data_IF_156923609925
#
_entry.id   IF_156923609925
#
_cell.length_a   1.000
_cell.length_b   1.000
_cell.length_c   1.000
_cell.angle_alpha   90.00
_cell.angle_beta   90.00
_cell.angle_gamma   90.00
#
_symmetry.space_group_name_H-M   'P 1'
#
loop_
_entity.id
_entity.type
_entity.pdbx_description
1 polymer ?
#
# COMPACT_ATOMS: atom_id res chain seq x y z
N UNK A 1 2.16 -1.85 2.61
CA UNK A 1 0.49 -2.54 2.42
C UNK A 1 -0.01 -1.87 0.76
N UNK A 2 0.53 -1.43 0.18
CA UNK A 2 0.34 -0.84 -1.81
C UNK A 2 0.82 -2.84 -2.02
N UNK A 3 1.86 -3.03 -2.11
CA UNK A 3 2.35 -4.26 -2.78
C UNK A 3 1.37 -5.40 -1.97
N UNK A 4 1.05 -5.59 -0.96
CA UNK A 4 0.52 -6.87 0.15
C UNK A 4 -1.63 -6.55 -1.15
N UNK A 5 -1.48 -5.93 -0.70
CA UNK A 5 -2.93 -5.65 -1.20
C UNK A 5 -2.96 -5.92 -3.05
N UNK A 6 -2.27 -5.48 -3.87
CA UNK A 6 -1.73 -5.91 -4.80
C UNK A 6 -1.71 -6.91 -5.44
N UNK A 7 -0.84 -8.15 -4.41
CA UNK A 7 -0.45 -9.49 -4.26
C UNK A 7 -1.90 -10.18 -4.19
N UNK A 8 -2.72 -9.54 -3.08
CA UNK A 8 -4.40 -10.20 -3.34
C UNK A 8 -4.82 -10.07 -4.34
N UNK A 9 -5.23 -8.98 -4.68
CA UNK A 9 -5.87 -8.88 -5.82
C UNK A 9 -5.68 -9.62 -7.42
N UNK A 10 -4.20 -9.79 -7.18
CA UNK A 10 -3.90 -10.76 -8.64
C UNK A 10 -3.74 -12.17 -7.99
N UNK A 11 -4.17 -12.38 -6.72
CA UNK A 11 -4.96 -13.96 -6.99
C UNK A 11 -6.37 -14.19 -6.90
N UNK A 12 -7.04 -12.60 -6.85
CA UNK A 12 -8.19 -13.01 -6.98
C UNK A 12 -9.07 -12.57 -4.90
N UNK A 13 -8.44 -12.21 -4.27
CA UNK A 13 -8.37 -11.46 -3.00
C UNK A 13 -8.50 -10.73 -2.57
N UNK A 14 -9.21 -9.76 -1.51
CA UNK A 14 -8.88 -8.33 -1.82
C UNK A 14 -9.28 -7.99 0.33
N UNK A 15 -8.30 -7.65 1.11
CA UNK A 15 -8.46 -7.40 2.42
C UNK A 15 -8.46 -5.68 2.68
N UNK A 16 -9.25 -5.47 4.25
CA UNK A 16 -9.00 -4.43 4.69
C UNK A 16 -7.29 -4.69 5.61
N UNK A 17 -6.38 -3.75 5.47
CA UNK A 17 -5.07 -3.40 5.96
C UNK A 17 -5.00 -1.94 6.73
N UNK A 18 -5.27 -2.24 8.19
CA UNK A 18 -4.96 -0.84 8.80
C UNK A 18 -3.19 -0.98 9.37
N UNK A 19 -2.34 -0.16 9.27
CA UNK A 19 -1.04 0.11 9.86
C UNK A 19 -0.90 1.07 11.12
N UNK A 20 -0.48 0.83 12.21
CA UNK A 20 -0.26 1.96 13.11
C UNK A 20 1.36 2.15 13.25
N UNK A 21 1.38 3.93 13.29
CA UNK A 21 2.86 4.21 13.65
C UNK A 21 2.88 4.77 15.21
N UNK A 22 3.74 4.49 16.13
CA UNK A 22 4.03 4.48 16.92
C UNK A 22 4.93 3.46 17.79
N UNK A 23 5.57 4.06 19.18
CA UNK A 23 5.90 3.38 19.99
C UNK A 23 5.83 2.06 19.89
N UNK A 24 6.83 0.94 20.02
CA UNK A 24 6.28 -0.50 20.23
C UNK A 24 7.20 -0.88 21.70
N UNK A 25 6.76 -1.73 22.37
CA UNK A 25 6.62 -2.41 23.73
C UNK A 25 7.00 -3.40 23.56
N UNK A 26 7.97 -4.19 24.10
CA UNK A 26 8.07 -5.22 24.39
C UNK A 26 8.26 -6.31 23.14
N UNK A 27 9.05 -5.80 21.64
CA UNK A 27 8.84 -6.42 20.51
C UNK A 27 9.52 -8.02 20.72
N UNK A 28 9.78 -8.55 21.56
CA UNK A 28 10.59 -9.92 21.37
C UNK A 28 9.84 -10.84 22.41
N UNK A 29 8.47 -10.34 22.60
CA UNK A 29 7.36 -11.31 23.28
C UNK A 29 6.51 -11.95 22.31
N UNK A 30 6.31 -13.18 22.10
CA UNK A 30 5.03 -13.72 21.20
C UNK A 30 4.04 -12.74 20.24
N UNK A 31 3.87 -12.43 19.55
CA UNK A 31 2.93 -11.34 18.82
C UNK A 31 1.86 -11.60 19.57
N UNK A 32 1.08 -12.51 20.68
CA UNK A 32 -0.18 -12.01 21.30
C UNK A 32 0.25 -11.31 22.63
N UNK A 33 1.61 -10.33 22.98
CA UNK A 33 2.37 -10.00 24.54
C UNK A 33 2.54 -9.07 23.94
N UNK A 34 3.43 -8.63 22.15
CA UNK A 34 3.41 -7.53 22.03
C UNK A 34 2.45 -6.56 22.42
N UNK A 35 3.05 -5.58 22.88
CA UNK A 35 2.06 -4.15 23.19
C UNK A 35 2.39 -2.54 22.74
N UNK A 36 1.90 -1.53 22.89
CA UNK A 36 2.50 -0.45 22.25
C UNK A 36 1.21 0.26 21.47
N UNK A 37 1.58 1.47 21.21
CA UNK A 37 0.92 2.71 20.43
C UNK A 37 0.55 1.89 19.02
N UNK A 38 1.76 1.59 18.35
CA UNK A 38 1.80 1.01 17.00
C UNK A 38 0.76 0.14 17.06
N UNK A 39 0.14 -1.16 18.17
CA UNK A 39 -0.69 -2.03 17.74
C UNK A 39 -1.88 -1.35 18.34
N UNK A 40 -1.93 -0.36 19.17
CA UNK A 40 -3.24 -0.28 19.48
C UNK A 40 -4.24 0.85 18.23
N UNK A 41 -3.44 1.46 17.52
CA UNK A 41 -3.46 2.15 16.81
C UNK A 41 -3.67 1.23 15.25
N UNK A 42 -3.74 0.16 14.73
CA UNK A 42 -3.79 -0.39 14.19
C UNK A 42 -4.84 -0.94 14.32
N UNK A 43 -5.10 -1.68 15.40
CA UNK A 43 -6.58 -2.26 16.08
C UNK A 43 -7.26 -1.41 15.71
N UNK A 44 -7.69 -0.29 16.49
CA UNK A 44 -8.83 0.61 16.84
C UNK A 44 -8.90 1.23 15.05
N UNK A 45 -7.28 1.09 14.41
CA UNK A 45 -7.98 1.77 13.14
C UNK A 45 -8.62 0.68 12.11
N UNK A 46 -8.18 -0.33 12.50
CA UNK A 46 -9.03 -1.68 11.86
C UNK A 46 -10.62 -1.59 11.81
N UNK A 47 -10.79 -1.38 13.22
CA UNK A 47 -12.02 -1.25 13.81
C UNK A 47 -12.96 0.06 12.78
N UNK A 48 -12.45 1.13 13.02
CA UNK A 48 -13.34 2.14 12.45
C UNK A 48 -12.87 2.10 10.94
N UNK A 49 -12.85 1.41 10.31
CA UNK A 49 -12.80 1.63 8.56
C UNK A 49 -14.21 0.83 8.11
N UNK A 50 -14.64 2.32 7.21
CA UNK A 50 -15.55 1.71 6.70
C UNK A 50 -15.78 0.59 5.80
N UNK A 51 -17.05 0.25 5.50
CA UNK A 51 -17.12 -1.54 4.68
C UNK A 51 -16.21 -1.04 3.51
N UNK A 52 -16.35 0.09 2.58
CA UNK A 52 -15.74 0.96 1.30
C UNK A 52 -14.11 0.96 1.49
N UNK A 53 -13.20 1.33 2.71
CA UNK A 53 -11.95 1.22 2.92
C UNK A 53 -11.60 0.08 2.97
N UNK A 54 -10.23 -0.28 2.39
CA UNK A 54 -9.54 -1.27 2.25
C UNK A 54 -7.96 -0.93 3.17
N UNK A 55 -7.65 0.55 2.96
CA UNK A 55 -6.76 0.94 3.26
C UNK A 55 -6.44 2.06 4.54
N UNK A 56 -5.85 1.88 5.40
CA UNK A 56 -5.93 3.16 6.65
C UNK A 56 -4.35 3.05 7.55
N UNK A 57 -3.94 4.08 7.53
CA UNK A 57 -2.58 4.67 8.15
C UNK A 57 -2.96 5.76 9.48
N UNK A 58 -2.94 4.86 10.65
CA UNK A 58 -2.81 5.45 12.25
C UNK A 58 -1.15 6.12 12.65
N UNK A 59 -1.53 7.18 13.45
CA UNK A 59 -0.39 7.69 13.67
C UNK A 59 -1.16 8.69 14.96
N UNK A 60 -0.27 8.88 16.62
CA UNK A 60 -0.56 9.96 17.17
C UNK A 60 -0.09 11.22 16.93
N UNK A 61 0.96 11.31 15.61
CA UNK A 61 1.02 12.46 15.28
C UNK A 61 0.01 13.20 13.97
N UNK A 62 0.19 14.70 15.06
CA UNK A 62 -1.18 15.07 13.87
C UNK A 62 -0.95 15.65 12.77
N UNK A 63 0.45 15.88 12.52
CA UNK A 63 1.09 16.46 10.86
C UNK A 63 0.72 15.16 10.08
N UNK A 64 1.20 14.47 10.10
CA UNK A 64 1.19 13.13 9.75
C UNK A 64 -0.19 12.56 9.54
N UNK A 65 -1.24 12.66 10.29
CA UNK A 65 -2.38 12.27 10.28
C UNK A 65 -3.53 13.10 9.90
N UNK A 66 -2.96 14.17 9.67
CA UNK A 66 -4.16 15.38 8.56
C UNK A 66 -3.70 14.92 7.22
N UNK A 67 -2.71 14.51 6.77
CA UNK A 67 -1.99 14.25 5.39
C UNK A 67 -2.26 13.57 4.73
N UNK A 68 -1.82 12.28 5.83
CA UNK A 68 -2.19 10.55 4.99
C UNK A 68 -3.19 9.98 4.56
N UNK A 69 -4.25 10.48 5.11
CA UNK A 69 -5.66 10.03 5.14
C UNK A 69 -6.30 10.19 3.73
N UNK A 70 -5.82 11.50 2.90
CA UNK A 70 -6.59 11.69 2.14
C UNK A 70 -5.77 10.85 0.65
N UNK A 71 -4.60 11.43 0.77
CA UNK A 71 -3.61 10.32 0.29
C UNK A 71 -3.25 8.81 -0.42
N UNK A 72 -3.91 8.06 0.54
CA UNK A 72 -4.27 6.66 1.03
C UNK A 72 -5.43 6.90 0.25
N UNK A 73 -6.86 7.50 0.84
CA UNK A 73 -8.21 7.29 0.02
C UNK A 73 -7.94 7.51 -1.41
N UNK A 74 -7.09 8.45 -2.14
CA UNK A 74 -6.92 8.20 -3.66
C UNK A 74 -6.38 7.46 -4.06
N UNK A 75 -5.10 6.68 -3.05
CA UNK A 75 -4.52 5.41 -3.57
C UNK A 75 -5.59 4.08 -3.28
N UNK A 76 -6.62 4.13 -2.37
CA UNK A 76 -7.06 3.09 -2.38
C UNK A 76 -8.39 3.26 -3.25
N UNK A 77 -8.67 4.30 -4.02
CA UNK A 77 -9.56 4.02 -4.53
C UNK A 77 -9.47 4.40 -5.96
N UNK A 78 -8.03 4.39 -6.19
CA UNK A 78 -7.64 3.78 -7.71
C UNK A 78 -7.68 2.19 -7.86
N UNK A 79 -7.13 1.65 -6.59
CA UNK A 79 -6.67 0.09 -6.75
C UNK A 79 -8.09 -0.51 -6.28
N UNK A 80 -8.98 0.14 -6.00
CA UNK A 80 -9.98 -1.01 -6.02
C UNK A 80 -10.98 -1.07 -7.30
N UNK A 81 -10.69 -0.31 -8.35
CA UNK A 81 -10.42 -0.24 -9.64
C UNK A 81 -9.90 -1.10 -10.36
N UNK A 82 -8.75 -1.70 -10.20
CA UNK A 82 -8.12 -2.17 -11.16
C UNK A 82 -8.61 -3.91 -11.66
N UNK A 83 -8.30 -4.51 -12.42
CA UNK A 83 -8.88 -5.89 -12.50
C UNK A 83 -7.84 -6.56 -12.38
N UNK A 84 -7.62 -8.00 -12.04
CA UNK A 84 -6.46 -8.88 -11.64
C UNK A 84 -5.28 -8.89 -12.45
N UNK A 85 -5.34 -8.48 -13.94
CA UNK A 85 -4.58 -8.55 -14.75
C UNK A 85 -3.65 -7.37 -14.53
N UNK A 86 -4.58 -6.13 -14.16
CA UNK A 86 -3.62 -4.80 -14.10
C UNK A 86 -2.97 -5.34 -12.82
N UNK A 87 -3.87 -5.72 -11.83
CA UNK A 87 -2.64 -6.06 -10.05
C UNK A 87 -1.28 -6.71 -10.62
N UNK A 88 -1.64 -8.04 -11.02
CA UNK A 88 -0.48 -8.56 -11.48
C UNK A 88 0.45 -7.30 -12.12
N UNK A 89 0.44 -7.11 -13.45
CA UNK A 89 1.28 -6.05 -13.65
C UNK A 89 1.89 -4.95 -12.80
N UNK A 90 0.83 -4.30 -11.84
CA UNK A 90 2.04 -3.27 -10.95
C UNK A 90 2.21 -3.65 -9.87
N UNK A 91 1.95 -5.40 -9.02
CA UNK A 91 2.93 -6.27 -8.37
C UNK A 91 3.92 -6.46 -8.83
N UNK A 92 4.34 -6.43 -10.01
CA UNK A 92 5.91 -6.87 -10.82
C UNK A 92 6.47 -5.65 -10.82
N UNK A 93 5.83 -4.76 -10.95
CA UNK A 93 6.30 -3.32 -11.34
C UNK A 93 6.70 -2.82 -10.33
N UNK A 94 6.22 -3.09 -8.67
CA UNK A 94 6.49 -2.63 -7.69
C UNK A 94 7.76 -3.54 -6.49
N UNK A 95 8.25 -4.47 -6.97
CA UNK A 95 8.66 -5.94 -6.42
C UNK A 95 9.94 -6.12 -7.75
N UNK A 96 9.99 -6.16 -8.71
CA UNK A 96 10.92 -6.89 -9.91
C UNK A 96 12.31 -5.71 -9.60
N UNK A 97 13.24 -6.01 -9.29
CA UNK A 97 14.67 -5.40 -9.25
C UNK A 97 14.60 -4.67 -10.84
N UNK A 98 15.00 -5.07 -12.04
CA UNK A 98 13.91 -4.43 -13.36
C UNK A 98 12.72 -4.50 -13.50
N UNK A 99 12.66 -3.22 -12.91
CA UNK A 99 11.11 -2.99 -13.30
C UNK A 99 10.33 -2.61 -15.07
N UNK A 100 11.45 -2.51 -15.67
CA UNK A 100 11.15 -1.97 -17.01
C UNK A 100 9.94 -2.72 -17.77
N UNK A 101 9.31 -2.37 -18.49
CA UNK A 101 8.17 -2.72 -18.80
C UNK A 101 8.03 -4.20 -19.76
N UNK A 102 9.21 -4.28 -20.60
CA UNK A 102 9.82 -5.48 -21.01
C UNK A 102 10.46 -6.53 -19.96
N UNK A 103 10.74 -6.38 -18.91
CA UNK A 103 11.03 -7.27 -17.47
C UNK A 103 9.70 -7.85 -17.01
N UNK A 104 8.23 -7.16 -17.05
CA UNK A 104 7.37 -6.91 -16.37
C UNK A 104 6.43 -7.84 -17.18
N UNK A 105 6.43 -7.42 -18.94
CA UNK A 105 6.34 -8.37 -19.84
C UNK A 105 6.62 -9.90 -19.78
N UNK A 106 7.68 -10.06 -20.14
CA UNK A 106 8.68 -11.51 -20.02
C UNK A 106 7.53 -12.18 -18.42
N UNK A 107 7.35 -11.61 -17.15
CA UNK A 107 6.72 -11.94 -15.92
C UNK A 107 5.52 -12.83 -16.15
N UNK A 108 4.62 -11.81 -17.14
CA UNK A 108 3.61 -11.82 -17.44
C UNK A 108 3.47 -12.71 -18.38
N UNK A 109 3.73 -13.57 -18.73
CA UNK A 109 4.13 -14.17 -20.18
C UNK A 109 3.08 -13.30 -21.24
N UNK A 110 3.81 -11.88 -21.85
CA UNK A 110 3.26 -11.25 -22.33
C UNK A 110 4.00 -10.45 -23.68
N UNK A 111 3.35 -9.56 -24.73
CA UNK A 111 4.20 -8.33 -25.30
C UNK A 111 4.05 -7.29 -24.15
N UNK A 112 5.41 -6.53 -24.89
CA UNK A 112 5.54 -5.15 -23.43
C UNK A 112 4.72 -3.79 -23.82
N UNK A 113 3.95 -3.96 -25.00
CA UNK A 113 2.39 -3.16 -25.41
C UNK A 113 1.74 -3.47 -24.22
N UNK A 114 1.20 -4.99 -24.17
CA UNK A 114 -0.05 -4.92 -23.33
C UNK A 114 0.74 -4.81 -22.02
N UNK A 115 1.88 -5.26 -21.32
CA UNK A 115 2.37 -4.73 -20.09
C UNK A 115 2.44 -3.26 -20.20
N UNK A 116 2.78 -2.02 -20.96
CA UNK A 116 2.31 -0.90 -20.71
C UNK A 116 1.41 -0.42 -20.56
N UNK A 117 0.48 -1.36 -21.63
CA UNK A 117 -1.40 -0.88 -21.85
C UNK A 117 -1.94 -0.99 -19.96
N UNK A 118 -1.44 -2.31 -19.24
CA UNK A 118 -1.89 -2.95 -18.17
C UNK A 118 -1.53 -1.91 -16.92
N UNK A 119 0.06 -1.46 -17.27
CA UNK A 119 0.69 -0.44 -15.70
C UNK A 119 -0.39 0.94 -16.39
N UNK A 120 -0.38 1.49 -17.76
CA UNK A 120 -1.31 2.50 -17.95
C UNK A 120 -2.37 2.81 -17.16
N UNK A 121 -3.05 1.93 -17.33
CA UNK A 121 -4.97 1.69 -16.98
C UNK A 121 -4.59 1.17 -15.36
N UNK A 122 -3.91 1.12 -14.67
CA UNK A 122 -3.38 1.05 -13.36
C UNK A 122 -2.76 1.81 -12.51
N UNK A 123 -2.51 3.37 -13.38
CA UNK A 123 -2.11 4.62 -13.16
C UNK A 123 -0.90 4.25 -12.45
N UNK A 124 0.32 3.24 -12.82
CA UNK A 124 1.35 3.29 -12.24
C UNK A 124 2.31 4.37 -11.68
N UNK A 125 2.46 5.34 -12.26
CA UNK A 125 2.97 6.65 -12.32
C UNK A 125 2.71 7.38 -11.25
N UNK A 126 1.65 7.66 -11.11
CA UNK A 126 0.58 8.28 -9.92
C UNK A 126 0.70 7.46 -8.45
N UNK A 127 0.61 5.71 -8.87
CA UNK A 127 0.76 5.05 -7.56
C UNK A 127 2.70 5.36 -7.32
N UNK A 128 3.45 5.45 -8.35
CA UNK A 128 4.93 5.31 -7.50
C UNK A 128 4.63 6.93 -7.00
N UNK A 129 4.48 7.77 -7.65
CA UNK A 129 4.67 9.24 -6.86
C UNK A 129 3.85 9.13 -5.30
N UNK A 130 2.87 8.85 -5.24
CA UNK A 130 2.09 8.44 -4.16
C UNK A 130 3.07 8.01 -3.19
N UNK A 131 3.85 6.73 -2.96
CA UNK A 131 4.38 5.83 -2.55
C UNK A 131 5.64 6.87 -2.15
N UNK A 132 6.27 7.62 -3.23
CA UNK A 132 7.51 8.76 -3.02
C UNK A 132 6.96 9.65 -1.99
N UNK A 133 6.11 10.11 -2.56
CA UNK A 133 5.07 11.12 -1.66
C UNK A 133 5.41 11.07 0.07
N UNK A 134 4.61 9.91 0.32
CA UNK A 134 4.33 9.22 1.21
C UNK A 134 5.61 8.44 2.46
N UNK A 135 6.65 8.83 1.69
CA UNK A 135 7.92 8.08 2.20
C UNK A 135 8.61 10.04 2.43
N UNK A 136 8.80 10.79 1.67
CA UNK A 136 8.90 12.13 2.34
C UNK A 136 8.17 12.49 3.24
N UNK A 137 6.63 12.56 3.06
CA UNK A 137 6.06 12.76 4.21
C UNK A 137 6.12 12.56 5.59
N UNK A 138 6.19 11.05 5.45
CA UNK A 138 6.99 10.50 6.46
C UNK A 138 8.42 10.84 7.26
N UNK A 139 8.93 10.72 6.13
CA UNK A 139 10.63 11.25 6.48
C UNK A 139 10.39 12.63 7.42
N UNK A 140 9.56 13.52 7.24
CA UNK A 140 9.53 14.80 7.31
C UNK A 140 8.68 15.14 8.94
N UNK A 141 8.04 13.76 8.72
CA UNK A 141 6.69 13.81 10.28
C UNK A 141 7.14 13.09 11.57
N UNK A 142 8.61 12.43 11.64
CA UNK A 142 9.30 11.62 12.29
C UNK A 142 10.59 11.83 12.47
N UNK A 143 11.25 12.33 11.49
CA UNK A 143 13.02 12.19 11.21
C UNK A 143 13.24 13.76 10.88
N UNK A 144 12.57 14.94 10.93
CA UNK A 144 12.88 16.29 10.43
C UNK A 144 12.79 17.25 11.51
#
# INVERSE_FOLDING_TARGET
MLIIRLGLISHGWDARISTGFGSVSNPRADIKTATGEAFTLSGKGLDNMTTQQRLSINSSNQQYQFHMPLLLQFADTLISQISKRQACALYEYFTLADNSHQAIARRLDSSRVNATRLLNQGHYQLLQEFVLHSQQLFKRCFHG
#
